data_IF_683780522052
#
_entry.id   IF_683780522052
#
_cell.length_a   1.000
_cell.length_b   1.000
_cell.length_c   1.000
_cell.angle_alpha   90.00
_cell.angle_beta   90.00
_cell.angle_gamma   90.00
#
_symmetry.space_group_name_H-M   'P 1'
#
loop_
_entity.id
_entity.type
_entity.pdbx_description
1 polymer ?
#
# COMPACT_ATOMS: atom_id res chain seq x y z
N UNK A 1 19.49 -43.44 -5.09
CA UNK A 1 19.11 -42.52 -5.22
C UNK A 1 18.62 -41.42 -4.14
N UNK A 2 18.87 -40.60 -3.00
CA UNK A 2 18.93 -40.00 -2.06
C UNK A 2 18.45 -39.04 -2.95
N UNK A 3 16.91 -38.44 -3.85
CA UNK A 3 16.61 -37.50 -3.81
C UNK A 3 15.95 -36.23 -3.06
N UNK A 4 16.53 -35.38 -2.37
CA UNK A 4 16.46 -34.16 -2.26
C UNK A 4 15.78 -33.97 -0.46
N UNK A 5 17.28 -33.45 -0.08
CA UNK A 5 16.31 -32.56 1.38
C UNK A 5 17.82 -31.17 1.59
N UNK A 6 18.11 -30.72 0.75
CA UNK A 6 18.57 -29.30 0.38
C UNK A 6 17.12 -28.50 -0.33
N UNK A 7 15.94 -28.11 -0.05
CA UNK A 7 15.48 -27.16 -0.21
C UNK A 7 16.03 -25.55 0.71
N UNK A 8 15.84 -24.71 -0.31
CA UNK A 8 17.03 -23.45 0.44
C UNK A 8 16.02 -22.80 0.98
N UNK A 9 15.59 -22.75 2.67
CA UNK A 9 15.51 -21.39 3.14
C UNK A 9 16.28 -20.11 3.32
N UNK A 10 16.42 -19.97 1.92
CA UNK A 10 17.28 -18.50 2.07
C UNK A 10 16.75 -17.12 2.61
N UNK A 11 15.00 -17.15 1.98
CA UNK A 11 14.36 -15.30 2.32
C UNK A 11 14.08 -15.82 3.99
N UNK A 12 13.43 -17.14 4.63
CA UNK A 12 13.08 -17.00 5.87
C UNK A 12 14.27 -16.91 6.74
N UNK A 13 15.78 -17.67 6.34
CA UNK A 13 16.48 -17.75 7.69
C UNK A 13 17.26 -16.09 7.63
N UNK A 14 17.54 -16.05 6.41
CA UNK A 14 17.65 -13.73 6.22
C UNK A 14 16.81 -13.37 7.23
N UNK A 15 15.77 -13.31 7.02
CA UNK A 15 14.89 -12.54 7.81
C UNK A 15 14.77 -12.70 9.31
N UNK A 16 14.84 -14.32 9.87
CA UNK A 16 15.10 -14.43 11.39
C UNK A 16 16.61 -14.03 11.66
N UNK A 17 17.57 -13.90 10.87
CA UNK A 17 18.79 -13.23 11.57
C UNK A 17 18.75 -11.89 11.86
N UNK A 18 18.22 -11.23 10.55
CA UNK A 18 17.93 -9.64 11.11
C UNK A 18 17.06 -9.44 11.92
N UNK A 19 16.30 -10.46 12.37
CA UNK A 19 15.28 -10.14 13.17
C UNK A 19 15.60 -10.19 14.58
N UNK A 20 16.83 -11.05 14.78
CA UNK A 20 18.16 -11.13 15.78
C UNK A 20 18.79 -10.04 15.88
N UNK A 21 19.59 -9.62 15.08
CA UNK A 21 20.29 -8.51 14.88
C UNK A 21 20.16 -7.04 15.12
N UNK A 22 18.61 -6.59 14.06
CA UNK A 22 18.23 -5.15 14.69
C UNK A 22 17.84 -4.85 16.28
N UNK A 23 19.05 -3.90 16.47
CA UNK A 23 18.90 -3.17 17.83
C UNK A 23 18.59 -1.82 17.48
N UNK A 24 18.42 -0.83 18.95
CA UNK A 24 18.43 0.21 18.49
C UNK A 24 19.71 0.96 18.19
N UNK A 25 21.14 0.02 17.98
CA UNK A 25 22.33 0.77 18.06
C UNK A 25 22.78 0.18 16.71
N UNK A 26 22.18 -0.70 15.65
CA UNK A 26 22.43 -1.43 14.72
C UNK A 26 21.27 -1.09 13.95
N UNK A 27 21.09 -0.24 13.01
CA UNK A 27 20.51 -0.28 11.76
C UNK A 27 21.10 -1.17 10.32
N UNK A 28 20.62 -2.11 9.98
CA UNK A 28 20.74 -2.43 9.12
C UNK A 28 21.45 -1.65 7.91
N UNK A 29 22.00 -2.28 6.53
CA UNK A 29 22.79 -1.53 5.67
C UNK A 29 21.39 -1.07 4.41
N UNK A 30 21.26 -0.32 4.02
CA UNK A 30 20.23 0.20 2.94
C UNK A 30 20.05 -0.90 1.18
N UNK A 31 20.61 -1.65 1.32
CA UNK A 31 21.13 -2.49 0.31
C UNK A 31 20.24 -3.57 0.66
N UNK A 32 21.03 -4.61 2.17
CA UNK A 32 20.17 -4.97 2.75
C UNK A 32 18.22 -4.70 2.75
N UNK A 33 17.89 -3.22 3.44
CA UNK A 33 16.27 -3.26 3.54
C UNK A 33 15.72 -3.19 2.27
N UNK A 34 16.09 -2.53 1.45
CA UNK A 34 16.03 -3.12 -0.06
C UNK A 34 15.69 -4.30 -0.51
N UNK A 35 17.18 -4.99 -0.53
CA UNK A 35 16.64 -6.52 -0.10
C UNK A 35 15.49 -7.04 -0.21
N UNK A 36 15.10 -6.76 1.07
CA UNK A 36 13.60 -7.23 2.03
C UNK A 36 12.53 -6.58 1.59
N UNK A 37 12.56 -5.53 1.13
CA UNK A 37 11.35 -4.83 0.15
C UNK A 37 11.33 -5.46 -1.46
N UNK A 38 12.31 -5.39 -1.72
CA UNK A 38 12.12 -5.90 -3.70
C UNK A 38 12.60 -7.13 -3.13
N UNK A 39 13.00 -8.46 -2.84
CA UNK A 39 13.20 -10.00 -2.82
C UNK A 39 13.00 -10.66 -2.17
N UNK A 40 12.05 -10.12 -0.85
CA UNK A 40 11.52 -10.71 0.03
C UNK A 40 9.78 -10.69 0.09
N UNK A 41 9.40 -9.41 0.22
CA UNK A 41 8.57 -8.54 0.56
C UNK A 41 7.57 -9.03 -0.87
N UNK A 42 8.30 -8.25 -1.84
CA UNK A 42 7.50 -8.50 -2.97
C UNK A 42 7.82 -8.91 -4.16
N UNK A 43 8.42 -10.14 -3.50
CA UNK A 43 8.49 -11.70 -4.27
C UNK A 43 7.05 -12.33 -4.30
N UNK A 44 7.12 -12.70 -5.76
CA UNK A 44 5.98 -13.72 -6.39
C UNK A 44 6.24 -15.31 -6.28
N UNK A 45 7.49 -15.08 -5.41
CA UNK A 45 7.85 -16.57 -4.94
C UNK A 45 7.32 -17.17 -3.67
N UNK A 46 7.47 -16.52 -2.61
CA UNK A 46 7.48 -16.44 -1.31
C UNK A 46 6.00 -16.69 -0.49
N UNK A 47 5.83 -17.54 0.31
CA UNK A 47 4.75 -17.63 1.37
C UNK A 47 4.49 -16.82 2.05
N UNK A 48 3.33 -16.81 2.29
CA UNK A 48 2.23 -16.05 3.12
C UNK A 48 2.96 -15.32 4.55
N UNK A 49 3.36 -16.58 4.89
CA UNK A 49 4.43 -16.01 6.05
C UNK A 49 5.65 -15.61 6.49
N UNK A 50 6.37 -16.06 5.27
CA UNK A 50 7.38 -15.21 5.11
C UNK A 50 7.44 -13.66 4.68
N UNK A 51 6.45 -13.40 3.95
CA UNK A 51 5.91 -11.89 3.69
C UNK A 51 5.23 -11.47 4.38
N UNK A 52 5.20 -12.15 5.84
CA UNK A 52 4.58 -11.69 6.96
C UNK A 52 6.08 -11.50 7.80
N UNK A 53 6.44 -12.25 8.21
CA UNK A 53 7.91 -12.25 8.75
C UNK A 53 8.57 -10.87 8.66
N UNK A 54 8.64 -10.74 6.75
CA UNK A 54 9.46 -9.48 5.84
C UNK A 54 8.95 -8.62 6.85
N UNK A 55 7.65 -8.22 6.67
CA UNK A 55 7.04 -7.10 7.04
C UNK A 55 7.05 -6.94 8.50
N UNK A 56 7.25 -7.68 9.39
CA UNK A 56 7.33 -7.32 11.11
C UNK A 56 8.89 -7.19 10.77
N UNK A 57 9.70 -7.15 10.32
CA UNK A 57 10.73 -6.78 10.63
C UNK A 57 10.91 -5.23 10.00
N UNK A 58 10.49 -5.29 8.39
CA UNK A 58 10.38 -3.67 8.65
C UNK A 58 9.58 -3.22 9.84
N UNK A 59 8.64 -3.48 10.21
CA UNK A 59 8.44 -2.50 11.20
C UNK A 59 8.83 -2.27 12.42
N UNK A 60 9.64 -3.27 12.45
CA UNK A 60 10.76 -3.41 13.33
C UNK A 60 12.01 -2.49 13.46
N UNK A 61 12.28 -2.31 12.34
CA UNK A 61 13.56 -1.66 11.70
C UNK A 61 12.64 -0.06 12.27
N UNK A 62 11.48 0.02 11.65
CA UNK A 62 11.08 1.50 11.69
C UNK A 62 10.96 1.95 13.10
N UNK A 63 10.61 1.18 13.90
CA UNK A 63 10.26 1.14 15.61
C UNK A 63 11.43 1.59 16.57
N UNK A 64 12.70 0.97 16.42
CA UNK A 64 13.97 1.68 16.60
C UNK A 64 14.82 2.61 16.09
N UNK A 65 14.22 2.65 14.55
CA UNK A 65 15.33 3.46 13.61
C UNK A 65 14.05 4.37 12.92
N UNK A 66 13.34 5.33 13.29
CA UNK A 66 12.28 6.08 12.69
C UNK A 66 12.89 7.04 11.21
N UNK A 67 11.79 6.42 10.76
CA UNK A 67 12.13 7.29 9.08
C UNK A 67 12.47 8.51 9.24
N UNK A 68 13.36 9.20 8.55
CA UNK A 68 13.10 10.70 7.96
C UNK A 68 13.63 11.29 6.52
N UNK A 69 13.45 12.21 6.69
CA UNK A 69 14.12 12.71 5.28
C UNK A 69 15.76 12.16 4.64
N UNK A 70 16.53 12.16 5.82
CA UNK A 70 18.11 11.83 5.75
C UNK A 70 18.41 10.50 5.92
N UNK A 71 17.24 9.43 6.17
CA UNK A 71 17.90 8.09 6.64
C UNK A 71 17.16 7.69 5.27
N UNK A 72 15.79 7.76 5.07
CA UNK A 72 15.04 6.49 3.94
C UNK A 72 15.39 7.60 2.53
N UNK A 73 15.79 7.01 1.67
CA UNK A 73 15.50 7.18 0.74
C UNK A 73 14.37 7.09 -0.01
N UNK A 74 13.03 7.86 -0.49
CA UNK A 74 11.66 7.46 -0.94
C UNK A 74 11.52 6.98 -2.39
N UNK A 75 11.62 5.52 -2.43
CA UNK A 75 11.36 5.26 -4.21
C UNK A 75 9.92 5.08 -4.29
N UNK A 76 9.22 6.22 -5.25
CA UNK A 76 7.88 6.56 -5.52
C UNK A 76 7.62 6.10 -6.54
N UNK A 77 8.95 5.29 -7.29
CA UNK A 77 8.45 4.46 -9.05
C UNK A 77 8.29 3.23 -8.56
N UNK A 78 8.39 2.79 -7.38
CA UNK A 78 8.33 1.76 -6.49
C UNK A 78 7.11 1.36 -6.14
N UNK A 79 6.58 2.19 -5.38
CA UNK A 79 5.20 2.42 -4.92
C UNK A 79 4.24 2.41 -6.36
N UNK A 80 4.48 3.75 -7.21
CA UNK A 80 3.42 3.45 -8.70
C UNK A 80 3.67 1.72 -9.41
N UNK A 81 4.81 1.33 -9.49
CA UNK A 81 5.01 -0.25 -9.85
C UNK A 81 4.06 -1.19 -9.29
N UNK A 82 4.19 -1.49 -7.73
CA UNK A 82 3.32 -2.12 -7.19
C UNK A 82 1.95 -1.79 -7.08
N UNK A 83 1.37 -0.29 -7.35
CA UNK A 83 0.29 -0.22 -7.29
C UNK A 83 -0.68 0.11 -8.92
N UNK A 84 0.15 0.08 -9.86
CA UNK A 84 -0.11 -0.56 -11.37
C UNK A 84 -0.24 -1.61 -11.61
N UNK A 85 -0.76 -2.29 -12.03
CA UNK A 85 -1.28 -3.40 -13.63
C UNK A 85 -0.46 -4.83 -12.67
N UNK A 86 0.76 -4.49 -13.32
CA UNK A 86 2.03 -5.41 -13.24
C UNK A 86 2.23 -5.53 -11.70
N UNK A 87 2.10 -4.80 -10.71
CA UNK A 87 2.22 -5.11 -9.29
C UNK A 87 0.73 -5.46 -8.49
N UNK A 88 -0.31 -5.46 -9.22
CA UNK A 88 -1.73 -6.21 -8.78
C UNK A 88 -1.65 -7.57 -8.27
N UNK A 89 -0.33 -8.36 -8.77
CA UNK A 89 -0.89 -9.60 -8.71
C UNK A 89 0.92 -10.12 -7.88
N UNK A 90 1.27 -9.07 -6.84
CA UNK A 90 1.94 -9.37 -6.10
C UNK A 90 1.34 -10.08 -4.20
N UNK A 91 2.20 -10.71 -3.98
CA UNK A 91 1.42 -11.27 -2.53
C UNK A 91 1.87 -10.28 -1.24
N UNK A 92 2.49 -9.71 -1.72
CA UNK A 92 2.91 -8.74 -0.52
C UNK A 92 2.73 -7.46 -1.15
N UNK A 93 1.98 -6.76 -1.80
CA UNK A 93 1.40 -5.41 -2.27
C UNK A 93 0.83 -4.70 -1.13
N UNK A 94 -0.58 -5.65 -0.37
CA UNK A 94 -0.76 -4.91 0.84
C UNK A 94 0.00 -4.72 1.70
N UNK A 95 0.72 -5.96 2.46
CA UNK A 95 2.01 -5.18 3.43
C UNK A 95 2.67 -4.24 2.67
N UNK A 96 3.38 -4.09 1.88
CA UNK A 96 4.20 -3.24 1.33
C UNK A 96 3.31 -1.85 1.40
N UNK A 97 2.70 -1.35 0.77
CA UNK A 97 1.25 -0.52 0.87
C UNK A 97 1.31 -0.14 2.70
N UNK A 98 0.55 -0.99 3.23
CA UNK A 98 0.82 -0.55 4.63
C UNK A 98 1.84 -0.17 5.03
N UNK A 99 3.07 -0.48 5.05
CA UNK A 99 4.92 -0.49 5.74
C UNK A 99 4.88 1.29 4.74
N UNK A 100 4.18 1.90 3.37
CA UNK A 100 4.72 2.75 2.62
C UNK A 100 3.86 3.85 3.72
N UNK A 101 2.58 3.67 4.09
CA UNK A 101 1.92 4.31 4.86
C UNK A 101 1.83 4.54 6.15
N UNK A 102 2.31 3.73 7.00
CA UNK A 102 2.74 3.56 8.17
C UNK A 102 3.74 4.54 8.48
N UNK A 103 5.10 4.41 7.55
CA UNK A 103 6.19 5.26 7.65
C UNK A 103 6.12 6.87 7.21
N UNK A 104 5.34 6.68 6.38
CA UNK A 104 4.89 8.45 6.31
C UNK A 104 3.79 8.89 7.62
N UNK A 105 3.29 8.17 8.13
CA UNK A 105 2.33 8.59 9.25
C UNK A 105 3.73 8.94 10.33
N UNK A 106 4.03 7.65 10.69
CA UNK A 106 5.05 8.43 12.01
C UNK A 106 5.92 9.14 11.58
N UNK A 107 6.33 9.56 10.63
CA UNK A 107 7.43 10.75 10.49
C UNK A 107 6.73 11.54 10.45
N UNK A 108 5.90 11.84 9.85
CA UNK A 108 4.55 13.02 9.45
C UNK A 108 4.35 13.54 11.29
N UNK A 109 3.79 12.54 12.19
CA UNK A 109 2.96 12.53 13.72
C UNK A 109 4.60 12.99 14.57
N UNK A 110 6.04 12.32 14.83
CA UNK A 110 7.10 12.60 14.87
C UNK A 110 7.75 14.07 14.78
N UNK A 111 7.36 14.69 13.63
CA UNK A 111 7.38 16.00 13.26
C UNK A 111 6.42 16.37 14.07
N UNK A 112 5.51 16.69 13.80
CA UNK A 112 4.46 17.20 14.44
C UNK A 112 4.16 17.51 15.76
N UNK A 113 5.08 16.65 16.45
CA UNK A 113 4.65 16.53 17.84
C UNK A 113 6.02 17.50 18.39
N UNK A 114 7.33 16.86 17.81
CA UNK A 114 8.54 17.67 18.34
C UNK A 114 8.58 19.25 17.65
N UNK A 115 8.27 19.70 16.24
CA UNK A 115 8.09 21.07 15.70
C UNK A 115 7.42 21.13 14.66
N UNK A 116 6.22 21.92 15.32
CA UNK A 116 4.92 21.73 14.30
C UNK A 116 5.14 22.74 13.13
N UNK A 117 6.21 23.71 13.05
CA UNK A 117 6.97 24.76 12.14
C UNK A 117 7.26 24.18 11.27
N UNK A 118 8.09 22.75 11.09
CA UNK A 118 9.62 22.19 10.80
C UNK A 118 8.18 21.04 9.79
N UNK A 119 7.10 20.87 9.78
CA UNK A 119 5.82 19.93 9.29
C UNK A 119 6.47 19.88 7.57
N UNK A 120 6.73 21.15 6.93
CA UNK A 120 7.36 21.11 5.62
C UNK A 120 8.58 20.18 5.31
N UNK A 121 9.32 20.05 5.90
CA UNK A 121 10.43 19.38 6.55
C UNK A 121 10.55 17.47 6.11
N UNK A 122 8.73 16.91 6.63
CA UNK A 122 8.39 15.40 7.00
C UNK A 122 8.54 14.83 5.40
N UNK A 123 9.10 13.70 4.83
CA UNK A 123 8.97 12.95 3.98
C UNK A 123 7.44 13.24 3.59
N UNK A 124 6.27 13.09 4.53
CA UNK A 124 5.25 12.98 4.13
C UNK A 124 4.55 14.26 3.24
N UNK A 125 5.35 15.40 3.48
CA UNK A 125 4.88 16.71 2.91
C UNK A 125 6.13 16.70 1.69
N UNK A 126 7.36 16.17 1.31
CA UNK A 126 8.13 15.70 0.06
C UNK A 126 7.36 15.04 -0.42
N UNK A 127 6.92 14.46 -0.36
CA UNK A 127 5.97 13.06 -1.15
C UNK A 127 4.54 13.41 -1.66
N UNK A 128 3.87 13.74 -0.26
CA UNK A 128 2.44 13.62 -0.56
C UNK A 128 1.61 15.21 -0.64
N UNK A 129 2.78 16.57 -0.68
CA UNK A 129 2.32 17.85 -0.66
C UNK A 129 1.86 17.68 -2.35
N UNK A 130 0.42 18.72 -2.45
CA UNK A 130 -0.03 19.26 -3.77
C UNK A 130 1.06 20.14 -4.36
N UNK A 131 1.80 21.16 -3.45
CA UNK A 131 2.18 22.15 -3.72
C UNK A 131 3.43 21.34 -4.35
N UNK A 132 4.36 20.06 -3.74
CA UNK A 132 5.38 19.74 -4.29
C UNK A 132 5.42 18.75 -5.32
N UNK A 133 4.40 18.16 -5.04
CA UNK A 133 4.55 16.99 -5.49
C UNK A 133 2.72 16.43 -6.29
N UNK A 134 2.61 17.24 -6.67
CA UNK A 134 1.05 16.98 -7.24
C UNK A 134 0.62 15.83 -8.09
N UNK A 135 1.70 15.12 -8.74
CA UNK A 135 1.48 14.34 -9.02
C UNK A 135 1.28 13.02 -8.82
N UNK A 136 1.92 13.03 -7.60
CA UNK A 136 1.79 11.96 -6.28
C UNK A 136 0.26 11.71 -5.91
N UNK A 137 -0.07 12.90 -5.19
CA UNK A 137 -1.65 13.27 -4.81
C UNK A 137 -2.46 12.43 -5.84
N UNK A 138 -2.49 12.58 -7.43
CA UNK A 138 -2.80 12.04 -8.38
C UNK A 138 -2.86 10.93 -8.65
N UNK A 139 -1.95 9.86 -8.25
CA UNK A 139 -1.37 8.66 -9.17
C UNK A 139 -2.26 8.02 -7.80
N UNK A 140 -2.26 8.48 -6.41
CA UNK A 140 -2.55 7.95 -5.29
C UNK A 140 -4.37 7.97 -5.06
N UNK A 141 -4.68 9.07 -5.96
CA UNK A 141 -6.43 9.06 -6.50
C UNK A 141 -6.81 8.64 -7.29
N UNK A 142 -5.77 8.08 -8.26
CA UNK A 142 -6.34 7.26 -9.34
C UNK A 142 -6.44 5.91 -9.55
N UNK A 143 -5.42 5.35 -7.88
CA UNK A 143 -5.30 4.18 -7.31
C UNK A 143 -6.69 4.20 -6.50
N UNK A 144 -6.90 4.43 -5.94
CA UNK A 144 -8.16 4.72 -5.36
C UNK A 144 -9.33 4.46 -6.17
N UNK A 145 -9.67 5.19 -7.11
CA UNK A 145 -11.22 5.24 -7.92
C UNK A 145 -10.32 4.37 -8.38
N UNK A 146 -9.52 3.35 -9.14
CA UNK A 146 -9.35 2.52 -9.30
C UNK A 146 -9.84 1.18 -8.42
N UNK A 147 -9.26 0.86 -7.41
CA UNK A 147 -9.71 -0.15 -6.22
C UNK A 147 -10.91 0.29 -5.80
N UNK A 148 -11.40 1.53 -5.94
CA UNK A 148 -13.28 1.10 -5.19
C UNK A 148 -13.81 0.66 -6.58
N UNK A 149 -13.66 0.85 -7.75
CA UNK A 149 -14.63 0.37 -9.14
C UNK A 149 -14.50 -0.72 -9.14
N UNK A 150 -13.20 -1.50 -9.11
CA UNK A 150 -12.93 -3.01 -9.49
C UNK A 150 -13.71 -3.78 -8.59
N UNK A 151 -14.03 -3.68 -7.27
CA UNK A 151 -14.79 -3.97 -6.50
C UNK A 151 -16.28 -3.98 -6.46
N UNK A 152 -16.61 -2.54 -7.39
CA UNK A 152 -18.35 -3.24 -7.54
C UNK A 152 -18.66 -3.85 -9.05
N UNK A 153 -17.17 -3.91 -9.74
CA UNK A 153 -17.78 -4.71 -11.33
C UNK A 153 -17.70 -6.47 -11.25
N UNK A 154 -17.18 -6.63 -9.97
CA UNK A 154 -17.05 -7.83 -9.71
C UNK A 154 -18.12 -8.60 -8.38
N UNK A 155 -19.64 -7.70 -8.40
CA UNK A 155 -20.84 -8.02 -7.91
C UNK A 155 -21.63 -8.73 -9.35
N UNK A 156 -22.10 -9.39 -9.21
CA UNK A 156 -23.27 -10.09 -10.14
C UNK A 156 -24.45 -8.97 -9.70
N UNK A 157 -25.66 -8.53 -9.99
CA UNK A 157 -27.10 -8.16 -9.73
C UNK A 157 -27.51 -8.92 -9.12
N UNK A 158 -27.66 -8.79 -7.85
CA UNK A 158 -28.66 -9.26 -6.58
C UNK A 158 -29.99 -9.84 -6.95
N UNK A 159 -30.13 -11.13 -8.01
CA UNK A 159 -31.60 -10.81 -8.72
C UNK A 159 -32.16 -12.10 -6.91
N UNK A 160 -32.87 -10.71 -6.42
CA UNK A 160 -34.01 -11.27 -5.39
C UNK A 160 -34.70 -9.81 -5.39
N UNK A 161 -36.27 -9.58 -6.15
CA UNK A 161 -36.50 -9.72 -6.38
C UNK A 161 -37.94 -10.91 -6.30
N UNK A 162 -38.98 -10.70 -5.63
CA UNK A 162 -40.35 -12.04 -5.74
C UNK A 162 -40.26 -13.07 -5.52
N UNK A 163 -41.22 -14.12 -4.26
CA UNK A 163 -41.70 -14.87 -3.73
C UNK A 163 -42.59 -15.50 -5.23
N UNK A 164 -43.37 -16.72 -5.18
CA UNK A 164 -43.37 -17.28 -4.00
C UNK A 164 -43.57 -18.84 -5.01
N UNK A 165 -43.23 -19.96 -4.31
CA UNK A 165 -43.58 -21.35 -4.62
C UNK A 165 -43.06 -22.75 -4.09
N UNK A 166 -43.61 -23.04 -3.17
CA UNK A 166 -43.38 -24.79 -3.21
C UNK A 166 -42.66 -25.77 -3.65
N UNK A 167 -41.73 -26.66 -2.74
CA UNK A 167 -41.76 -28.20 -2.78
C UNK A 167 -40.44 -29.08 -3.89
N UNK A 168 -39.59 -29.52 -2.40
CA UNK A 168 -39.00 -31.00 -2.67
C UNK A 168 -37.68 -30.92 -3.43
N UNK A 169 -36.71 -30.82 -2.26
CA UNK A 169 -35.45 -32.06 -2.76
C UNK A 169 -34.72 -32.66 -3.41
N UNK A 170 -33.66 -32.59 -3.32
CA UNK A 170 -32.46 -33.52 -3.88
C UNK A 170 -31.02 -32.42 -4.76
N UNK A 171 -29.54 -32.98 -4.79
CA UNK A 171 -28.94 -33.95 -4.35
C UNK A 171 -27.54 -33.42 -4.29
N UNK A 172 -26.49 -33.22 -3.80
CA UNK A 172 -25.14 -33.25 -3.75
C UNK A 172 -24.19 -33.36 -5.39
N UNK A 173 -23.47 -31.78 -4.88
CA UNK A 173 -22.02 -31.77 -5.06
C UNK A 173 -21.17 -31.01 -4.35
N UNK A 174 -20.21 -31.58 -3.91
CA UNK A 174 -19.12 -31.15 -3.18
C UNK A 174 -17.98 -31.01 -4.08
N UNK A 175 -18.40 -29.25 -4.39
CA UNK A 175 -17.10 -28.53 -4.34
C UNK A 175 -17.57 -27.44 -3.87
N UNK A 176 -15.96 -27.13 -3.04
CA UNK A 176 -15.93 -25.26 -2.21
C UNK A 176 -16.36 -24.68 -2.82
N UNK A 177 -16.98 -23.80 -3.04
CA UNK A 177 -16.80 -22.12 -4.35
C UNK A 177 -15.38 -21.63 -4.07
N UNK A 178 -14.78 -21.09 -4.48
CA UNK A 178 -13.14 -20.09 -4.66
C UNK A 178 -13.53 -19.49 -3.63
N UNK A 179 -13.00 -18.73 -2.96
CA UNK A 179 -13.18 -18.15 -1.60
C UNK A 179 -13.43 -17.00 -2.42
N UNK A 180 -14.51 -16.06 -2.32
CA UNK A 180 -14.35 -15.24 -2.72
C UNK A 180 -14.21 -14.07 -1.41
N UNK A 181 -14.29 -14.31 -0.46
CA UNK A 181 -14.45 -13.42 1.15
C UNK A 181 -12.65 -12.95 0.99
N UNK A 182 -11.30 -13.27 0.74
CA UNK A 182 -10.22 -13.01 0.96
C UNK A 182 -10.01 -11.83 0.20
N UNK A 183 -10.60 -11.83 -1.26
CA UNK A 183 -9.99 -10.93 -2.34
C UNK A 183 -10.81 -9.55 -1.56
N UNK A 184 -11.86 -9.57 -1.51
CA UNK A 184 -12.83 -8.97 -0.96
C UNK A 184 -12.16 -7.97 -0.04
N UNK A 185 -11.41 -8.84 1.26
CA UNK A 185 -11.22 -8.33 2.49
C UNK A 185 -9.51 -7.63 2.01
N UNK A 186 -9.24 -7.56 0.98
CA UNK A 186 -7.47 -7.37 0.54
C UNK A 186 -8.01 -5.80 -0.47
N UNK A 187 -8.67 -5.96 -0.78
CA UNK A 187 -9.36 -4.39 -1.39
C UNK A 187 -9.83 -3.73 -0.85
N UNK A 188 -10.46 -4.26 0.35
CA UNK A 188 -10.91 -3.12 1.57
C UNK A 188 -9.42 -2.42 1.84
N UNK A 189 -8.77 -3.02 2.37
CA UNK A 189 -7.28 -3.08 3.10
C UNK A 189 -6.53 -1.70 2.32
N UNK A 190 -6.50 -1.98 0.79
CA UNK A 190 -5.82 -0.96 0.15
C UNK A 190 -7.24 0.18 -0.03
N UNK A 191 -8.16 -0.05 -0.33
CA UNK A 191 -8.89 1.57 0.04
C UNK A 191 -8.26 2.21 0.96
N UNK A 192 -8.38 1.77 2.40
CA UNK A 192 -8.13 1.97 3.67
C UNK A 192 -6.80 2.97 3.66
N UNK A 193 -5.33 2.05 2.78
CA UNK A 193 -4.88 2.78 3.24
C UNK A 193 -3.96 3.90 2.65
N UNK A 194 -5.12 3.98 1.06
CA UNK A 194 -5.09 4.98 0.34
C UNK A 194 -5.83 6.15 0.71
N UNK A 195 -6.76 5.99 0.96
CA UNK A 195 -7.83 7.02 1.54
C UNK A 195 -6.78 7.72 3.14
N UNK A 196 -5.94 6.72 3.89
CA UNK A 196 -4.85 7.05 4.80
C UNK A 196 -3.77 7.92 4.18
N UNK A 197 -3.60 7.94 2.89
CA UNK A 197 -2.09 8.73 2.46
C UNK A 197 -3.00 10.10 1.59
N UNK A 198 -4.60 10.29 1.58
CA UNK A 198 -4.84 11.46 0.92
C UNK A 198 -5.21 12.26 2.29
N UNK A 199 -5.19 11.36 3.42
CA UNK A 199 -5.53 12.44 4.74
C UNK A 199 -4.32 13.03 5.40
N UNK A 200 -3.20 12.15 5.05
CA UNK A 200 -1.99 12.65 5.41
C UNK A 200 -1.55 14.03 4.50
N UNK A 201 -1.87 14.11 2.86
CA UNK A 201 -1.42 14.90 2.25
C UNK A 201 -2.48 16.13 2.41
N UNK A 202 -3.80 16.04 2.82
CA UNK A 202 -4.26 17.23 3.20
C UNK A 202 -3.71 17.71 4.23
N UNK A 203 -3.26 16.87 5.37
CA UNK A 203 -3.01 17.84 6.67
C UNK A 203 -1.41 18.22 6.29
N UNK A 204 -0.45 17.86 5.33
CA UNK A 204 0.82 18.65 4.96
C UNK A 204 0.65 19.61 4.22
N UNK A 205 -0.68 19.86 3.91
CA UNK A 205 -0.93 20.65 2.89
C UNK A 205 -1.43 22.15 3.63
N UNK A 206 -1.76 22.14 5.22
CA UNK A 206 -2.26 23.09 5.81
C UNK A 206 -1.66 24.74 5.49
N UNK A 207 -0.96 24.73 4.75
CA UNK A 207 0.13 25.83 4.88
C UNK A 207 -0.98 26.92 4.14
N UNK A 208 -0.77 28.11 4.63
CA UNK A 208 -0.94 29.68 3.56
C UNK A 208 -1.18 29.11 2.19
N UNK A 209 -0.03 28.57 1.48
CA UNK A 209 0.07 28.42 0.09
C UNK A 209 -0.08 27.49 -0.39
N UNK A 210 -1.11 26.35 -0.01
CA UNK A 210 -1.70 25.54 -0.28
C UNK A 210 -3.45 25.48 0.18
N UNK A 211 -4.31 26.65 -0.94
CA UNK A 211 -5.55 26.47 -0.78
C UNK A 211 -6.46 25.57 -1.20
N UNK A 212 -7.61 24.89 -0.30
CA UNK A 212 -8.74 24.36 -1.14
C UNK A 212 -8.81 24.49 -2.98
N UNK A 213 -8.80 25.76 -2.74
CA UNK A 213 -9.11 26.11 -4.42
C UNK A 213 -7.64 25.51 -5.01
N UNK A 214 -7.02 25.82 -4.88
CA UNK A 214 -5.14 25.37 -5.51
C UNK A 214 -5.76 23.73 -5.78
N UNK A 215 -5.64 23.40 -4.71
CA UNK A 215 -5.96 21.88 -4.76
C UNK A 215 -6.86 21.26 -5.62
N UNK A 216 -8.42 21.89 -5.28
CA UNK A 216 -9.08 21.78 -6.57
C UNK A 216 -8.82 21.91 -7.96
N UNK A 217 -7.99 22.87 -8.40
CA UNK A 217 -7.66 23.14 -9.38
C UNK A 217 -6.97 21.87 -10.36
N UNK A 218 -5.98 21.41 -9.61
CA UNK A 218 -5.08 20.87 -10.00
C UNK A 218 -5.67 19.43 -10.31
N UNK A 219 -6.74 19.19 -9.42
CA UNK A 219 -7.23 17.68 -8.88
C UNK A 219 -8.61 17.86 -10.03
N UNK A 220 -9.17 18.57 -10.18
CA UNK A 220 -10.76 18.74 -11.06
C UNK A 220 -11.05 18.39 -11.85
N UNK A 221 -9.47 18.92 -13.30
CA UNK A 221 -9.42 18.34 -14.19
C UNK A 221 -9.19 17.06 -15.10
N UNK A 222 -8.59 16.51 -13.83
CA UNK A 222 -8.17 14.71 -13.88
C UNK A 222 -9.50 14.06 -13.67
N UNK A 223 -10.39 14.32 -12.24
CA UNK A 223 -10.92 13.83 -11.67
C UNK A 223 -12.22 13.37 -12.80
N UNK A 224 -12.48 14.61 -13.22
CA UNK A 224 -13.70 14.80 -13.91
C UNK A 224 -13.59 14.37 -15.64
N UNK A 225 -12.34 14.04 -16.18
CA UNK A 225 -12.02 13.55 -17.26
C UNK A 225 -12.21 14.90 -18.39
N UNK A 226 -12.19 15.82 -17.83
CA UNK A 226 -12.23 16.99 -18.92
C UNK A 226 -11.64 17.13 -19.98
N UNK A 227 -12.14 16.88 -21.51
CA UNK A 227 -11.20 16.73 -22.68
C UNK A 227 -10.89 18.34 -22.85
N UNK A 228 -9.71 18.25 -23.38
CA UNK A 228 -8.92 19.53 -23.49
C UNK A 228 -10.13 20.15 -24.86
N UNK A 229 -9.87 21.61 -24.68
CA UNK A 229 -10.51 21.94 -25.71
C UNK A 229 -10.55 21.93 -27.39
N UNK A 230 -9.45 21.53 -27.54
CA UNK A 230 -9.11 20.93 -28.74
C UNK A 230 -9.31 19.81 -29.43
N UNK A 231 -10.36 18.88 -28.14
CA UNK A 231 -10.65 17.57 -28.19
C UNK A 231 -12.61 18.06 -28.24
N UNK A 232 -12.96 19.23 -28.04
CA UNK A 232 -14.38 19.30 -27.79
C UNK A 232 -15.10 20.11 -29.45
#
# INVERSE_FOLDING_TARGET
>A
MVTNTIEENFPLGTVQFLMDFVSPQHYPPREIVAHIIQKILLSGSETVDVLKEAYMLLMKIQQLHPANAKTVEWDWKLLTYVMEEEGQNLPGRVLFLRYVVQTLEDDFQQILRKQRQHLQQSIASTVLSCDKQPHNVRDVIKWLVRAVTEDRLTQPPDENETSPGTGILKASSSHPPPEPNLTKNTNQLIVCQLQRMLSIAVEVDRTPTCSSNKIAEMMFGFVLDIPERSQR
#
